data_IF_323491064543
#
_entry.id   IF_323491064543
#
_cell.length_a   1.000
_cell.length_b   1.000
_cell.length_c   1.000
_cell.angle_alpha   90.00
_cell.angle_beta   90.00
_cell.angle_gamma   90.00
#
_symmetry.space_group_name_H-M   'P 1'
#
loop_
_entity.id
_entity.type
_entity.pdbx_description
1 polymer ?
#
# COMPACT_ATOMS: atom_id res chain seq x y z
N UNK A 1 10.69 2.94 -9.22
CA UNK A 1 9.38 2.60 -8.23
C UNK A 1 9.36 1.02 -7.65
N UNK A 2 9.86 0.62 -8.00
CA UNK A 2 10.19 -1.08 -7.29
C UNK A 2 10.72 -1.01 -6.07
N UNK A 3 11.90 -0.27 -5.68
CA UNK A 3 12.51 -0.16 -4.22
C UNK A 3 11.42 0.94 -3.51
N UNK A 4 10.86 1.59 -4.47
CA UNK A 4 10.12 2.44 -3.09
C UNK A 4 8.74 1.01 -3.08
N UNK A 5 8.15 0.94 -3.87
CA UNK A 5 7.06 -0.42 -3.54
C UNK A 5 7.52 -1.65 -2.34
N UNK A 6 9.36 -1.83 -2.85
CA UNK A 6 9.35 -3.05 -1.89
C UNK A 6 9.78 -1.80 -0.15
N UNK A 7 10.15 -1.25 -0.12
CA UNK A 7 10.07 -0.64 0.99
C UNK A 7 8.43 -0.04 1.53
N UNK A 8 7.34 0.28 0.89
CA UNK A 8 6.70 0.19 1.50
C UNK A 8 5.88 -1.33 2.08
N UNK A 9 6.08 -1.75 1.15
CA UNK A 9 5.46 -3.70 1.19
C UNK A 9 6.50 -4.00 2.60
N UNK A 10 7.56 -3.27 2.79
CA UNK A 10 8.82 -4.09 4.23
C UNK A 10 7.77 -3.47 5.34
N UNK A 11 7.76 -2.13 5.24
CA UNK A 11 7.19 -1.21 6.64
C UNK A 11 5.74 -1.87 6.56
N UNK A 12 5.05 -2.15 5.79
CA UNK A 12 3.45 -2.33 6.21
C UNK A 12 3.42 -3.93 6.90
N UNK A 13 4.57 -4.76 6.29
CA UNK A 13 4.60 -6.07 6.86
C UNK A 13 5.09 -5.96 8.13
N UNK A 14 6.16 -5.05 8.83
CA UNK A 14 6.80 -4.62 9.93
C UNK A 14 5.68 -4.47 10.93
N UNK A 15 4.77 -3.74 10.91
CA UNK A 15 3.87 -2.49 11.42
C UNK A 15 2.40 -3.83 11.82
N UNK A 16 2.42 -5.03 10.53
CA UNK A 16 0.85 -5.60 11.00
C UNK A 16 0.28 -4.78 9.50
N UNK A 17 0.53 -4.24 8.67
CA UNK A 17 -0.73 -3.60 8.02
C UNK A 17 -0.83 -3.66 6.74
N UNK A 18 -0.19 -4.74 6.10
CA UNK A 18 -0.18 -5.58 5.11
C UNK A 18 -1.45 -5.87 4.91
N UNK A 19 -2.53 -5.91 4.85
CA UNK A 19 -3.85 -6.47 4.90
C UNK A 19 -4.69 -5.47 4.22
N UNK A 20 -5.25 -6.26 3.12
CA UNK A 20 -6.43 -5.31 2.42
C UNK A 20 -5.61 -4.05 1.51
N UNK A 21 -4.87 -4.48 1.24
CA UNK A 21 -3.83 -3.48 0.44
C UNK A 21 -3.36 -3.59 -0.94
N UNK A 22 -3.29 -2.89 -2.03
CA UNK A 22 -2.69 -3.25 -3.04
C UNK A 22 -1.93 -2.22 -3.58
N UNK A 23 -0.67 -2.44 -4.35
CA UNK A 23 0.17 -1.18 -4.86
C UNK A 23 0.52 -1.49 -6.30
N UNK A 24 0.10 -0.56 -7.12
CA UNK A 24 0.18 -0.22 -8.42
C UNK A 24 1.39 0.40 -8.80
N UNK A 25 1.98 -0.05 -9.60
CA UNK A 25 3.40 0.56 -10.25
C UNK A 25 3.83 -0.56 -11.49
N UNK A 26 4.59 -0.02 -12.80
CA UNK A 26 5.47 -0.30 -13.41
C UNK A 26 4.35 -1.05 -14.07
N UNK A 27 2.83 -0.76 -14.04
CA UNK A 27 1.99 -1.64 -14.97
C UNK A 27 1.56 -2.96 -14.03
N UNK A 28 2.16 -3.38 -12.68
CA UNK A 28 1.76 -4.27 -12.53
C UNK A 28 1.22 -4.10 -11.03
N UNK A 29 0.25 -5.16 -10.06
CA UNK A 29 -0.09 -4.84 -8.83
C UNK A 29 0.53 -6.01 -7.85
N UNK A 30 1.25 -5.38 -6.64
CA UNK A 30 1.29 -5.98 -5.73
C UNK A 30 0.15 -6.05 -4.13
N UNK A 31 -0.53 -7.41 -4.33
CA UNK A 31 -1.65 -7.36 -3.42
C UNK A 31 -1.71 -8.48 -2.14
N UNK A 32 -2.00 -7.43 -1.03
CA UNK A 32 -1.99 -8.68 0.00
C UNK A 32 -3.34 -9.39 -0.30
N UNK A 33 -3.49 -11.12 -0.08
CA UNK A 33 -4.37 -11.40 -0.14
C UNK A 33 -4.44 -12.12 1.43
N UNK A 34 -6.20 -11.92 1.86
CA UNK A 34 -6.24 -12.44 2.97
C UNK A 34 -6.09 -13.67 3.37
N UNK A 35 -5.83 -13.79 4.34
CA UNK A 35 -6.24 -15.54 4.84
C UNK A 35 -6.27 -16.52 4.03
N UNK A 36 -5.10 -16.81 3.84
CA UNK A 36 -4.72 -18.00 3.19
C UNK A 36 -4.62 -19.06 4.33
N UNK A 37 -5.08 -20.32 3.98
CA UNK A 37 -4.92 -21.36 5.49
C UNK A 37 -3.79 -22.44 4.61
N UNK A 38 -3.37 -22.99 4.80
CA UNK A 38 -2.63 -24.27 4.52
C UNK A 38 -3.65 -25.53 4.72
N UNK A 39 -2.96 -26.93 4.26
CA UNK A 39 -3.84 -27.98 4.48
C UNK A 39 -4.74 -28.30 5.67
N UNK A 40 -3.58 -27.80 7.19
CA UNK A 40 -4.35 -28.10 8.39
C UNK A 40 -5.14 -26.84 8.84
N UNK A 41 -5.40 -26.22 7.21
CA UNK A 41 -6.08 -24.92 8.26
C UNK A 41 -5.90 -23.63 9.33
N UNK A 42 -4.06 -23.80 8.98
CA UNK A 42 -3.78 -22.37 9.25
C UNK A 42 -3.13 -21.41 8.73
N UNK A 43 -3.88 -20.02 9.47
CA UNK A 43 -3.98 -19.11 8.80
C UNK A 43 -1.62 -18.83 8.41
N UNK A 44 -2.02 -18.34 6.64
CA UNK A 44 -0.82 -17.81 6.41
C UNK A 44 -0.86 -16.63 6.11
N UNK A 45 -0.08 -15.85 6.92
CA UNK A 45 -0.03 -14.17 6.69
C UNK A 45 1.46 -13.67 6.05
N UNK A 46 0.83 -12.78 5.18
CA UNK A 46 1.73 -11.96 4.54
C UNK A 46 2.34 -12.25 3.29
N UNK A 47 0.93 -12.61 2.60
CA UNK A 47 1.59 -13.18 1.42
C UNK A 47 0.86 -12.46 0.40
N UNK A 48 2.53 -11.99 -0.33
CA UNK A 48 2.56 -11.10 -1.26
C UNK A 48 2.12 -11.42 -3.18
N UNK A 49 1.51 -11.23 -3.57
CA UNK A 49 0.72 -11.45 -4.92
C UNK A 49 1.34 -10.88 -6.15
N UNK A 50 1.82 -11.05 -7.09
CA UNK A 50 2.17 -10.30 -8.20
C UNK A 50 1.37 -10.30 -9.03
N UNK A 51 0.29 -9.12 -9.75
CA UNK A 51 -0.73 -9.40 -11.07
C UNK A 51 0.18 -8.50 -11.70
N UNK A 52 0.30 -8.87 -13.42
CA UNK A 52 0.95 -8.13 -14.52
C UNK A 52 -0.58 -7.47 -15.08
N UNK A 53 -0.14 -6.65 -15.76
CA UNK A 53 -1.22 -5.49 -16.26
C UNK A 53 -2.05 -4.91 -15.62
N UNK A 54 -1.86 -4.12 -14.58
CA UNK A 54 -2.84 -3.50 -13.70
C UNK A 54 -2.50 -1.97 -13.88
N UNK A 55 -3.29 -1.46 -14.30
CA UNK A 55 -3.54 -0.29 -14.52
C UNK A 55 -4.39 0.49 -12.86
N UNK A 56 -3.97 1.40 -12.40
CA UNK A 56 -4.91 1.55 -11.00
C UNK A 56 -5.68 2.40 -11.72
N UNK A 57 -5.73 3.05 -12.82
CA UNK A 57 -6.89 3.70 -13.42
C UNK A 57 -8.05 3.27 -13.62
N UNK A 58 -8.18 2.00 -13.86
CA UNK A 58 -9.39 1.14 -13.71
C UNK A 58 -9.84 1.01 -12.68
N UNK A 59 -9.30 1.03 -11.46
CA UNK A 59 -9.76 0.66 -10.08
C UNK A 59 -10.48 2.00 -9.37
N UNK A 60 -9.85 2.97 -9.40
CA UNK A 60 -10.26 3.94 -9.27
C UNK A 60 -9.67 5.65 -9.76
N UNK A 61 -10.52 6.69 -9.06
CA UNK A 61 -10.10 8.06 -10.55
C UNK A 61 -8.56 8.57 -10.06
N UNK A 62 -8.52 8.86 -8.93
CA UNK A 62 -7.66 9.73 -8.74
C UNK A 62 -5.92 8.96 -8.45
N UNK A 63 -5.82 8.08 -9.56
CA UNK A 63 -4.33 7.53 -9.56
C UNK A 63 -3.58 7.84 -10.19
N UNK A 64 -2.04 7.88 -10.04
CA UNK A 64 -1.10 8.09 -10.95
C UNK A 64 -0.40 6.54 -11.30
N UNK A 65 -1.08 6.73 -12.82
CA UNK A 65 0.06 5.41 -13.36
C UNK A 65 1.68 5.31 -13.60
N UNK A 66 2.02 6.85 -13.76
CA UNK A 66 3.36 7.01 -14.25
C UNK A 66 4.19 7.08 -12.79
N UNK A 67 3.63 6.93 -11.79
CA UNK A 67 4.22 6.87 -10.51
C UNK A 67 3.99 5.73 -9.79
N UNK A 68 3.68 5.27 -9.06
CA UNK A 68 3.19 4.63 -7.78
C UNK A 68 1.50 4.55 -7.18
N UNK A 69 0.59 4.26 -6.85
CA UNK A 69 -0.64 4.18 -6.41
C UNK A 69 -0.94 3.04 -5.44
N UNK A 70 -1.83 3.10 -4.46
CA UNK A 70 -2.22 2.19 -3.87
C UNK A 70 -3.49 2.81 -3.15
N UNK A 71 -3.91 1.10 -3.27
CA UNK A 71 -5.44 0.91 -2.42
C UNK A 71 -5.23 0.68 -1.11
N UNK A 72 -6.86 0.88 -0.14
CA UNK A 72 -6.51 -0.21 1.57
C UNK A 72 -7.60 0.25 2.08
N UNK A 73 -8.07 -0.75 2.43
CA UNK A 73 -9.74 -0.98 3.26
C UNK A 73 -8.97 -1.90 4.38
N UNK A 74 -8.36 -2.35 4.63
CA UNK A 74 -7.73 -2.80 6.20
C UNK A 74 -7.10 -1.81 6.96
N UNK A 75 -5.97 -1.94 7.72
CA UNK A 75 -5.66 -1.24 8.93
C UNK A 75 -4.86 -0.14 8.19
N UNK A 76 -3.96 0.05 6.94
CA UNK A 76 -3.74 1.08 6.83
C UNK A 76 -4.24 2.35 7.01
N UNK A 77 -6.32 1.65 6.27
CA UNK A 77 -7.26 2.95 6.28
C UNK A 77 -7.09 3.40 7.01
N UNK A 78 -7.29 2.73 8.63
CA UNK A 78 -7.85 3.56 9.98
C UNK A 78 -6.45 4.28 10.41
N UNK A 79 -4.89 3.72 9.87
CA UNK A 79 -4.05 4.74 9.94
C UNK A 79 -3.84 6.14 9.25
N UNK A 80 -4.03 5.74 8.26
CA UNK A 80 -4.16 7.29 7.63
C UNK A 80 -5.01 8.27 7.38
N UNK A 81 -6.13 7.28 8.14
CA UNK A 81 -7.50 8.40 8.32
C UNK A 81 -8.04 8.77 9.46
N UNK A 82 -6.73 8.42 10.52
CA UNK A 82 -6.47 8.93 11.96
C UNK A 82 -7.68 8.63 13.07
N UNK A 83 -8.03 6.72 12.71
CA UNK A 83 -8.37 6.13 13.43
C UNK A 83 -7.95 5.57 14.98
N UNK A 84 -6.64 5.11 14.84
CA UNK A 84 -6.20 4.61 15.79
C UNK A 84 -5.18 5.49 16.21
N UNK A 85 -4.98 5.25 17.93
CA UNK A 85 -3.74 5.72 18.42
C UNK A 85 -2.52 5.88 18.15
N UNK A 86 -1.74 6.74 18.43
CA UNK A 86 -0.22 6.83 17.57
C UNK A 86 -0.57 6.85 16.09
N UNK A 87 -1.43 7.46 15.15
CA UNK A 87 -1.69 7.75 13.97
C UNK A 87 -0.39 8.63 13.06
N UNK A 88 -0.56 9.61 14.17
CA UNK A 88 0.59 10.88 13.47
C UNK A 88 1.84 9.90 13.71
N UNK A 89 2.54 9.95 14.50
CA UNK A 89 4.17 9.34 13.98
C UNK A 89 4.11 8.19 13.39
N UNK A 90 2.93 7.12 13.06
CA UNK A 90 2.74 6.32 12.17
C UNK A 90 3.02 6.67 10.50
N UNK A 91 2.22 8.10 10.69
CA UNK A 91 1.77 8.16 9.27
C UNK A 91 2.92 9.21 8.85
N UNK A 92 3.78 9.80 9.69
CA UNK A 92 4.99 10.72 9.58
C UNK A 92 6.16 9.89 9.01
N UNK A 93 6.22 8.47 9.48
CA UNK A 93 7.47 7.17 9.09
C UNK A 93 6.75 6.74 7.86
N UNK A 94 5.88 6.70 7.63
CA UNK A 94 5.20 6.72 6.09
C UNK A 94 5.13 7.35 5.11
N UNK A 95 5.42 8.42 5.67
CA UNK A 95 5.89 9.73 4.51
C UNK A 95 6.80 9.58 4.35
N UNK A 96 7.55 9.22 5.57
CA UNK A 96 9.42 9.42 5.47
C UNK A 96 9.68 8.45 4.01
N UNK A 97 9.48 7.59 3.91
CA UNK A 97 9.45 6.32 2.84
C UNK A 97 9.38 7.22 1.68
N UNK A 98 8.57 7.61 1.31
CA UNK A 98 8.10 8.33 0.13
C UNK A 98 9.18 9.44 0.15
N UNK A 99 9.48 10.07 0.50
CA UNK A 99 10.50 11.31 0.88
C UNK A 99 11.69 11.41 0.49
N UNK A 100 12.32 9.85 1.27
CA UNK A 100 13.47 9.61 1.09
C UNK A 100 13.92 9.01 -0.06
N UNK A 101 12.65 8.61 -1.67
CA UNK A 101 13.29 8.46 -2.28
C UNK A 101 12.43 9.71 -3.29
N UNK A 102 12.19 10.82 -2.99
CA UNK A 102 12.12 11.90 -3.71
C UNK A 102 10.82 12.48 -4.23
N UNK A 103 9.98 11.54 -3.26
CA UNK A 103 8.61 11.50 -4.00
C UNK A 103 7.76 12.01 -2.69
N UNK A 104 6.09 12.25 -2.78
CA UNK A 104 5.04 12.46 -1.46
C UNK A 104 3.83 12.01 -2.10
N UNK A 105 2.74 11.03 -1.09
CA UNK A 105 1.88 11.01 -1.72
C UNK A 105 0.36 11.49 -1.43
N UNK A 106 -0.41 11.67 -2.25
CA UNK A 106 -1.56 12.55 -1.32
C UNK A 106 -2.66 11.67 -1.46
N UNK A 107 -3.85 11.54 -0.66
CA UNK A 107 -5.58 10.77 -0.67
C UNK A 107 -5.90 10.96 -1.29
N UNK A 108 -6.45 10.08 -2.18
CA UNK A 108 -7.66 10.46 -3.27
C UNK A 108 -8.98 10.53 -2.92
N UNK A 109 -9.27 8.92 -2.41
CA UNK A 109 -10.81 8.91 -1.54
C UNK A 109 -9.83 8.67 -0.35
N UNK A 110 -10.23 8.32 0.86
CA UNK A 110 -9.93 7.72 2.19
C UNK A 110 -9.51 6.15 1.99
N UNK A 111 -9.62 5.50 0.99
CA UNK A 111 -9.15 3.94 1.32
C UNK A 111 -7.57 3.96 0.13
N UNK A 112 -7.34 5.47 -1.16
CA UNK A 112 -6.48 5.41 -2.32
C UNK A 112 -5.36 6.27 -2.07
N UNK A 113 -4.87 6.21 -2.62
CA UNK A 113 -2.92 7.37 -2.45
C UNK A 113 -2.57 7.13 -3.87
N UNK A 114 -2.01 8.22 -4.08
CA UNK A 114 -1.01 8.61 -5.23
C UNK A 114 -0.32 9.33 -4.93
N UNK A 115 1.37 8.88 -5.59
CA UNK A 115 2.73 9.19 -5.47
C UNK A 115 2.96 10.62 -6.89
N UNK A 116 3.69 11.47 -6.39
CA UNK A 116 4.22 12.50 -6.82
C UNK A 116 5.18 13.00 -6.71
N UNK A 117 6.39 13.56 -7.75
CA UNK A 117 7.64 14.14 -7.22
C UNK A 117 7.57 15.45 -6.87
N UNK A 118 8.65 15.38 -5.60
CA UNK A 118 8.70 16.47 -5.05
C UNK A 118 8.98 17.56 -5.82
#
# INVERSE_FOLDING_TARGET
MQKLAREIYDWCVKNDLWHDCCIYFNGKAWASWDTWHDEDGKEIDKCLYEYEDRNPKEYFEYANPDTLSMSFEGPLYHVLNAYVPGWIATTEEFGDIFRKHGYYYELGHAWNLSVYEI
#
